data_IF_905681454751
#
_entry.id   IF_905681454751
#
_cell.length_a   1.000
_cell.length_b   1.000
_cell.length_c   1.000
_cell.angle_alpha   90.00
_cell.angle_beta   90.00
_cell.angle_gamma   90.00
#
_symmetry.space_group_name_H-M   'P 1'
#
loop_
_entity.id
_entity.type
_entity.pdbx_description
1 polymer ?
#
# COMPACT_ATOMS: atom_id res chain seq x y z
N UNK A 1 -11.45 -30.89 -13.65
CA UNK A 1 -12.73 -30.33 -14.94
C UNK A 1 -12.44 -29.06 -15.80
N UNK A 2 -12.18 -29.64 -17.19
CA UNK A 2 -11.58 -28.75 -18.35
C UNK A 2 -12.91 -28.10 -18.54
N UNK A 3 -13.18 -26.71 -18.62
CA UNK A 3 -14.11 -26.09 -18.97
C UNK A 3 -13.56 -25.75 -20.58
N UNK A 4 -14.86 -26.26 -20.98
CA UNK A 4 -14.55 -26.68 -22.09
C UNK A 4 -15.40 -25.35 -22.81
N UNK A 5 -15.02 -24.68 -23.82
CA UNK A 5 -15.50 -23.63 -24.80
C UNK A 5 -16.41 -22.12 -24.58
N UNK A 6 -15.14 -21.67 -23.94
CA UNK A 6 -15.26 -20.18 -23.84
C UNK A 6 -14.38 -19.81 -25.01
N UNK A 7 -14.71 -19.00 -26.32
CA UNK A 7 -14.76 -18.68 -27.13
C UNK A 7 -13.53 -17.53 -27.16
N UNK A 8 -12.07 -17.13 -27.71
CA UNK A 8 -11.26 -15.93 -27.58
C UNK A 8 -11.92 -14.67 -27.54
N UNK A 9 -13.27 -14.73 -28.16
CA UNK A 9 -14.29 -13.38 -28.37
C UNK A 9 -15.17 -12.86 -27.23
N UNK A 10 -15.77 -13.80 -27.05
CA UNK A 10 -16.67 -13.82 -25.70
C UNK A 10 -15.82 -13.65 -24.61
N UNK A 11 -14.31 -14.18 -24.25
CA UNK A 11 -13.19 -13.61 -23.24
C UNK A 11 -13.11 -11.89 -23.59
N UNK A 12 -13.03 -11.77 -24.68
CA UNK A 12 -12.93 -10.34 -25.03
C UNK A 12 -13.89 -9.28 -24.50
N UNK A 13 -15.29 -9.67 -24.57
CA UNK A 13 -16.36 -8.80 -24.55
C UNK A 13 -16.91 -9.32 -23.04
N UNK A 14 -16.22 -10.29 -22.75
CA UNK A 14 -16.58 -10.36 -20.66
C UNK A 14 -15.34 -9.24 -20.30
N UNK A 15 -14.18 -9.26 -20.68
CA UNK A 15 -13.53 -8.53 -20.25
C UNK A 15 -13.61 -6.49 -20.81
N UNK A 16 -14.84 -6.44 -21.82
CA UNK A 16 -14.93 -5.13 -21.96
C UNK A 16 -16.06 -4.82 -21.13
N UNK A 17 -16.67 -5.53 -20.35
CA UNK A 17 -18.10 -5.17 -19.68
C UNK A 17 -17.86 -5.06 -18.37
N UNK A 18 -16.49 -5.08 -17.84
CA UNK A 18 -16.75 -4.77 -16.41
C UNK A 18 -16.60 -2.87 -16.51
N UNK A 19 -16.87 -2.10 -14.67
CA UNK A 19 -16.83 -1.04 -14.69
C UNK A 19 -15.59 -0.54 -14.23
N UNK A 20 -14.97 -0.56 -15.07
CA UNK A 20 -13.75 0.01 -15.02
C UNK A 20 -13.74 1.25 -15.00
N UNK A 21 -14.81 2.03 -15.48
CA UNK A 21 -14.81 3.80 -15.91
C UNK A 21 -15.66 3.94 -13.99
N UNK A 22 -16.17 3.57 -13.40
CA UNK A 22 -16.39 3.88 -11.91
C UNK A 22 -15.71 3.82 -11.10
N UNK A 23 -14.14 2.69 -10.94
CA UNK A 23 -13.13 2.82 -10.00
C UNK A 23 -11.87 3.45 -10.66
N UNK A 24 -11.56 3.92 -12.01
CA UNK A 24 -10.78 4.55 -12.18
C UNK A 24 -10.61 6.05 -11.67
N UNK A 25 -11.80 6.70 -11.82
CA UNK A 25 -11.92 8.47 -11.12
C UNK A 25 -11.38 8.40 -9.30
N UNK A 26 -12.03 6.88 -8.76
CA UNK A 26 -11.96 6.98 -7.30
C UNK A 26 -10.56 6.52 -7.15
N UNK A 27 -9.81 5.70 -7.81
CA UNK A 27 -8.30 5.45 -7.71
C UNK A 27 -7.15 6.63 -8.27
N UNK A 28 -8.15 7.21 -9.26
CA UNK A 28 -7.28 8.66 -9.78
C UNK A 28 -7.57 9.71 -8.42
N UNK A 29 -8.54 9.98 -8.13
CA UNK A 29 -8.74 10.52 -6.82
C UNK A 29 -7.84 10.61 -5.73
N UNK A 30 -8.00 9.32 -5.20
CA UNK A 30 -6.88 9.14 -3.52
C UNK A 30 -5.75 9.04 -4.11
N UNK A 31 -5.15 8.59 -5.76
CA UNK A 31 -3.65 8.31 -5.66
C UNK A 31 -2.90 9.59 -5.98
N UNK A 32 -4.19 10.96 -6.01
CA UNK A 32 -3.54 12.59 -6.37
C UNK A 32 -3.48 12.93 -4.53
N UNK A 33 -5.07 12.63 -4.00
CA UNK A 33 -5.31 13.35 -2.90
C UNK A 33 -4.13 12.74 -2.00
N UNK A 34 -3.86 11.76 -1.60
CA UNK A 34 -3.26 11.04 -0.11
C UNK A 34 -1.75 11.52 -0.51
N UNK A 35 -0.75 11.53 -1.41
CA UNK A 35 0.50 12.36 -1.56
C UNK A 35 0.34 13.42 -1.31
N UNK A 36 -0.75 14.11 -2.00
CA UNK A 36 -1.03 16.14 -1.80
C UNK A 36 -1.10 15.96 -0.83
N UNK A 37 -2.01 15.49 0.45
CA UNK A 37 -2.12 15.69 1.52
C UNK A 37 -0.79 15.15 2.74
N UNK A 38 0.28 14.47 2.05
CA UNK A 38 1.29 14.13 2.99
C UNK A 38 2.46 15.17 2.71
N UNK A 39 2.32 15.43 1.15
CA UNK A 39 3.16 16.54 1.17
C UNK A 39 2.78 18.11 1.93
N UNK A 40 1.18 18.65 1.87
CA UNK A 40 1.11 19.43 2.97
C UNK A 40 1.15 19.26 4.13
N UNK A 41 1.60 18.17 4.85
CA UNK A 41 1.75 17.71 6.47
C UNK A 41 3.14 18.03 6.83
N UNK A 42 4.18 18.43 5.84
CA UNK A 42 5.37 19.18 6.36
C UNK A 42 5.50 20.11 6.06
N UNK A 43 4.13 21.24 5.69
CA UNK A 43 4.41 22.59 5.83
C UNK A 43 3.13 22.69 7.00
N UNK A 44 2.58 22.03 7.44
CA UNK A 44 1.53 22.53 7.87
C UNK A 44 1.29 22.03 9.72
N UNK A 45 1.21 22.57 10.53
CA UNK A 45 1.53 22.09 12.15
C UNK A 45 0.27 22.79 12.39
N UNK A 46 -0.77 22.17 13.70
CA UNK A 46 -1.24 22.31 14.80
C UNK A 46 -0.72 23.12 15.56
N UNK A 47 -1.15 24.27 16.03
CA UNK A 47 -0.06 24.69 16.74
C UNK A 47 -0.74 25.00 18.45
N UNK A 48 -0.19 24.71 19.59
CA UNK A 48 -0.72 24.60 20.77
C UNK A 48 -1.84 23.31 21.03
N UNK A 49 -0.84 22.07 20.69
CA UNK A 49 -1.27 20.80 20.93
C UNK A 49 -0.18 20.02 21.34
N UNK A 50 -0.16 19.41 22.30
CA UNK A 50 1.01 18.38 22.77
C UNK A 50 1.43 17.25 21.89
N UNK A 51 2.49 17.31 21.24
CA UNK A 51 3.94 16.32 21.08
C UNK A 51 2.78 14.90 20.76
N UNK A 52 2.59 14.16 19.55
CA UNK A 52 2.27 12.31 19.82
C UNK A 52 3.68 11.44 19.79
N UNK A 53 4.66 11.98 20.43
CA UNK A 53 5.34 11.32 20.63
C UNK A 53 5.75 9.99 21.23
N UNK A 54 4.56 9.11 21.27
CA UNK A 54 4.66 8.05 21.54
C UNK A 54 4.15 7.21 20.05
N UNK A 55 3.32 8.00 18.96
CA UNK A 55 3.02 7.06 17.60
C UNK A 55 4.09 6.48 17.40
N UNK A 56 5.73 7.16 16.92
CA UNK A 56 6.10 6.50 15.81
C UNK A 56 6.56 4.97 16.31
N UNK A 57 6.57 4.29 17.80
CA UNK A 57 6.62 2.70 17.79
C UNK A 57 5.47 2.17 17.81
N UNK A 58 4.63 3.09 18.13
CA UNK A 58 3.01 2.02 17.72
C UNK A 58 3.19 1.99 16.39
N UNK A 59 2.89 3.04 15.22
CA UNK A 59 3.08 2.83 13.86
C UNK A 59 3.85 2.18 12.92
N UNK A 60 5.11 1.95 13.71
CA UNK A 60 6.38 0.97 13.40
C UNK A 60 5.80 -0.41 13.43
N UNK A 61 5.77 -0.67 14.45
CA UNK A 61 5.02 -2.13 15.28
C UNK A 61 3.70 -2.10 14.39
N UNK A 62 2.78 -1.68 13.38
CA UNK A 62 1.99 -1.98 12.69
C UNK A 62 2.35 -2.00 11.53
N UNK A 63 3.70 -1.24 11.02
CA UNK A 63 4.29 -1.77 9.57
C UNK A 63 4.41 -3.18 9.63
N UNK A 64 5.52 -3.64 10.75
CA UNK A 64 5.93 -5.07 10.97
C UNK A 64 5.19 -6.03 10.96
N UNK A 65 3.90 -5.78 11.51
CA UNK A 65 2.86 -6.37 12.16
C UNK A 65 1.86 -6.38 10.13
N UNK A 66 1.91 -5.54 9.22
CA UNK A 66 1.99 -5.81 7.92
C UNK A 66 2.88 -6.55 7.06
N UNK A 67 3.77 -6.30 7.54
CA UNK A 67 5.13 -6.87 7.03
C UNK A 67 4.38 -8.29 7.09
N UNK A 68 4.43 -8.87 7.93
CA UNK A 68 4.27 -10.48 8.42
C UNK A 68 2.97 -10.90 7.72
N UNK A 69 1.94 -10.17 7.65
CA UNK A 69 0.27 -10.36 7.35
C UNK A 69 0.85 -10.81 5.91
N UNK A 70 1.67 -9.40 5.09
CA UNK A 70 1.69 -10.18 3.75
C UNK A 70 2.65 -11.02 3.01
N UNK A 71 3.54 -11.23 4.08
CA UNK A 71 4.18 -13.15 3.59
C UNK A 71 3.52 -14.00 3.54
N UNK A 72 2.37 -14.08 4.56
CA UNK A 72 1.53 -15.16 5.21
C UNK A 72 0.18 -15.58 4.49
N UNK A 73 0.20 -13.65 3.60
CA UNK A 73 -0.88 -13.59 2.23
C UNK A 73 0.15 -14.44 0.84
N UNK A 74 1.19 -14.05 0.60
CA UNK A 74 1.57 -14.54 -0.31
C UNK A 74 1.68 -16.14 0.11
N UNK A 75 2.08 -16.65 1.07
CA UNK A 75 2.35 -17.90 1.41
C UNK A 75 0.89 -18.86 1.15
N UNK A 76 0.08 -18.27 1.54
CA UNK A 76 -1.67 -18.67 1.65
C UNK A 76 -2.15 -18.59 0.00
N UNK A 77 -1.69 -17.79 -0.90
CA UNK A 77 -1.93 -17.83 -2.43
C UNK A 77 -0.43 -19.33 -2.96
N UNK A 78 0.17 -18.91 -2.61
CA UNK A 78 0.81 -20.23 -3.04
C UNK A 78 0.37 -21.45 -2.64
N UNK A 79 -0.09 -21.69 -1.90
CA UNK A 79 -1.06 -22.72 -1.46
C UNK A 79 -2.51 -22.86 -1.51
N UNK A 80 -2.57 -22.10 -2.57
CA UNK A 80 -4.20 -22.01 -3.32
C UNK A 80 -5.19 -22.04 -2.25
N UNK A 81 -5.15 -21.13 -1.23
CA UNK A 81 -5.97 -20.73 -0.31
C UNK A 81 -6.45 -19.21 -0.28
N UNK A 82 -7.34 -19.20 -1.54
CA UNK A 82 -7.51 -17.94 -1.81
C UNK A 82 -8.37 -16.88 -0.93
N UNK A 83 -9.29 -17.74 0.27
CA UNK A 83 -10.25 -16.98 1.00
C UNK A 83 -9.66 -16.56 1.75
N UNK A 84 -8.02 -17.37 2.22
CA UNK A 84 -7.42 -16.41 3.71
C UNK A 84 -6.41 -15.74 2.54
N UNK A 85 -6.23 -15.65 1.62
CA UNK A 85 -5.02 -14.68 1.34
C UNK A 85 -5.81 -13.49 1.02
N UNK A 86 -7.09 -13.61 0.35
CA UNK A 86 -8.43 -12.42 0.35
C UNK A 86 -8.60 -11.65 1.47
N UNK A 87 -8.38 -12.61 2.97
CA UNK A 87 -8.97 -11.82 3.98
C UNK A 87 -7.28 -11.17 4.83
N UNK A 88 -6.68 -11.75 4.53
CA UNK A 88 -5.39 -11.22 4.54
C UNK A 88 -4.91 -9.83 4.15
N UNK A 89 -4.91 -9.89 2.76
CA UNK A 89 -4.98 -8.66 1.92
C UNK A 89 -5.59 -7.42 2.36
N UNK A 90 -6.67 -8.03 2.64
CA UNK A 90 -7.89 -6.62 3.25
C UNK A 90 -7.80 -6.44 4.68
N UNK A 91 -6.84 -6.82 5.60
CA UNK A 91 -6.56 -6.77 6.95
C UNK A 91 -5.36 -5.68 6.25
N UNK A 92 -4.00 -5.99 5.62
CA UNK A 92 -2.84 -5.03 5.22
C UNK A 92 -3.16 -3.93 4.85
N UNK A 93 -4.11 -3.70 3.73
CA UNK A 93 -4.69 -2.42 3.43
C UNK A 93 -5.66 -1.85 4.62
N UNK A 94 -6.21 -2.06 5.29
CA UNK A 94 -6.08 -1.41 6.52
C UNK A 94 -5.48 -1.36 7.80
N UNK A 95 -5.03 -2.11 8.48
CA UNK A 95 -3.68 -1.59 8.68
C UNK A 95 -2.85 -0.53 7.96
N UNK A 96 -2.23 -0.23 6.66
CA UNK A 96 -1.87 0.32 6.12
C UNK A 96 -2.35 1.61 5.97
N UNK A 97 -3.62 1.71 6.71
CA UNK A 97 -4.92 3.29 6.78
C UNK A 97 -4.49 3.74 7.84
N UNK A 98 -4.69 2.43 9.22
CA UNK A 98 -4.25 2.86 10.34
C UNK A 98 -3.04 3.36 10.23
N UNK A 99 -1.88 2.82 10.09
CA UNK A 99 -0.67 3.68 10.00
C UNK A 99 -0.55 5.05 9.21
N UNK A 100 -1.42 5.08 8.30
CA UNK A 100 -1.65 6.67 7.46
C UNK A 100 -2.21 7.66 8.75
N UNK A 101 -2.79 7.41 9.03
CA UNK A 101 -3.84 7.88 10.28
C UNK A 101 -2.70 8.72 10.98
N UNK A 102 -2.30 7.35 11.51
CA UNK A 102 -1.26 7.80 12.65
C UNK A 102 -0.20 8.82 12.29
N UNK A 103 0.38 8.44 11.43
CA UNK A 103 1.82 8.94 10.42
C UNK A 103 1.55 10.46 10.05
N UNK A 104 0.25 10.71 9.68
CA UNK A 104 -0.12 12.22 9.32
C UNK A 104 -0.27 12.69 11.00
N UNK A 105 -1.15 12.15 11.52
CA UNK A 105 -1.57 13.00 12.96
C UNK A 105 0.10 13.35 13.92
N UNK A 106 1.14 11.99 13.77
CA UNK A 106 2.56 12.64 14.24
C UNK A 106 3.26 13.77 13.81
N UNK A 107 3.19 13.78 11.94
CA UNK A 107 3.59 14.68 11.29
C UNK A 107 2.86 16.64 11.74
N UNK A 108 1.87 16.24 12.03
CA UNK A 108 1.21 17.59 12.32
C UNK A 108 1.31 18.35 13.63
N UNK A 109 2.08 17.18 14.78
CA UNK A 109 1.77 17.87 16.06
C UNK A 109 3.01 17.42 16.63
N UNK A 110 4.34 16.90 16.34
CA UNK A 110 5.53 16.59 16.34
C UNK A 110 6.74 17.32 15.91
N UNK A 111 7.46 17.27 16.00
CA UNK A 111 9.33 17.85 14.88
C UNK A 111 9.76 16.57 14.83
N UNK A 112 10.20 16.42 14.13
CA UNK A 112 10.53 15.19 12.89
C UNK A 112 11.99 15.21 13.68
N UNK A 113 12.19 13.89 14.18
CA UNK A 113 13.68 13.56 14.64
C UNK A 113 15.02 13.42 13.95
N UNK A 114 15.53 14.12 13.68
CA UNK A 114 16.67 13.78 13.11
C UNK A 114 17.41 12.55 13.55
N UNK A 115 18.38 12.35 12.36
CA UNK A 115 18.93 11.42 12.49
C UNK A 115 20.31 11.05 13.27
N UNK A 116 20.62 10.76 14.05
CA UNK A 116 21.47 10.97 15.39
C UNK A 116 23.23 9.94 14.81
N UNK A 117 23.10 8.98 13.75
CA UNK A 117 24.19 8.66 13.07
C UNK A 117 25.15 9.59 12.13
N UNK A 118 26.51 9.30 12.71
CA UNK A 118 27.26 9.71 11.50
C UNK A 118 28.08 8.22 10.33
N UNK A 119 28.54 8.81 9.61
CA UNK A 119 29.49 8.46 8.81
C UNK A 119 29.08 7.72 7.80
N UNK A 120 28.74 6.42 7.06
CA UNK A 120 28.48 5.47 6.09
C UNK A 120 26.90 4.99 6.80
N UNK A 121 26.12 5.16 7.84
CA UNK A 121 25.28 4.21 8.61
C UNK A 121 24.39 5.87 7.73
N UNK A 122 25.01 7.04 7.90
CA UNK A 122 24.16 7.98 7.28
C UNK A 122 23.55 7.89 5.71
N UNK A 123 24.55 7.89 5.06
CA UNK A 123 23.85 7.16 3.65
C UNK A 123 23.09 6.13 3.26
N UNK A 124 23.46 5.61 4.00
CA UNK A 124 22.81 3.99 3.72
C UNK A 124 20.77 4.75 4.43
N UNK A 125 21.02 4.99 5.67
CA UNK A 125 19.63 5.71 6.24
C UNK A 125 18.68 6.25 5.27
N UNK A 126 19.61 7.83 4.46
CA UNK A 126 19.26 8.11 3.78
C UNK A 126 18.45 7.82 2.70
N UNK A 127 19.27 6.57 1.75
CA UNK A 127 19.31 6.37 0.37
C UNK A 127 17.45 5.19 0.82
N UNK A 128 18.00 4.74 2.13
CA UNK A 128 16.34 3.68 2.44
C UNK A 128 15.39 4.78 2.69
N UNK A 129 15.53 6.03 3.10
CA UNK A 129 14.32 7.13 3.26
C UNK A 129 13.81 7.57 2.31
N UNK A 130 14.58 7.60 1.38
CA UNK A 130 14.16 8.64 0.24
C UNK A 130 13.87 7.34 -1.00
N UNK A 131 13.86 6.28 -0.81
CA UNK A 131 13.44 5.35 -1.66
C UNK A 131 12.36 4.88 -1.21
N UNK A 132 12.20 5.03 0.09
CA UNK A 132 10.45 4.19 1.00
C UNK A 132 9.72 5.67 1.04
N UNK A 133 10.06 6.95 0.79
CA UNK A 133 8.93 8.11 0.24
C UNK A 133 8.67 7.97 -1.07
N UNK A 134 9.69 7.93 -1.97
CA UNK A 134 9.61 7.31 -3.29
C UNK A 134 8.32 6.78 -3.60
N UNK A 135 8.72 5.19 -3.25
CA UNK A 135 7.99 4.05 -3.19
C UNK A 135 6.50 3.82 -2.77
N UNK A 136 6.82 4.76 -1.99
CA UNK A 136 5.26 4.88 -0.96
C UNK A 136 3.98 6.23 -2.12
N UNK A 137 4.36 6.93 -2.41
CA UNK A 137 3.60 7.79 -3.66
C UNK A 137 3.17 6.73 -4.61
N UNK A 138 3.78 6.00 -5.27
CA UNK A 138 4.23 4.63 -6.20
C UNK A 138 3.08 3.66 -5.82
N UNK A 139 3.07 3.50 -4.28
CA UNK A 139 2.84 2.07 -3.85
C UNK A 139 0.64 2.28 -4.15
N UNK A 140 0.56 3.61 -3.17
CA UNK A 140 -1.00 4.05 -3.42
C UNK A 140 -1.60 3.63 -4.40
N UNK A 141 -1.50 3.74 -5.75
CA UNK A 141 -2.71 3.43 -6.83
C UNK A 141 -2.30 2.00 -7.35
N UNK A 142 -0.59 1.87 -6.89
CA UNK A 142 -0.92 0.51 -7.52
C UNK A 142 -1.15 -0.70 -6.47
N UNK A 143 -1.94 -0.57 -5.14
CA UNK A 143 -2.59 -1.64 -4.47
C UNK A 143 -4.02 -1.26 -4.72
N UNK A 144 -4.23 -0.07 -5.14
CA UNK A 144 -5.70 0.02 -5.50
C UNK A 144 -6.21 -0.34 -6.89
N UNK A 145 -5.33 -0.71 -7.91
CA UNK A 145 -5.60 -1.13 -8.96
C UNK A 145 -5.26 -2.64 -9.17
N UNK A 146 -4.47 -3.04 -7.98
CA UNK A 146 -4.29 -4.60 -7.81
C UNK A 146 -5.91 -4.81 -6.93
N UNK A 147 -5.99 -4.18 -5.98
CA UNK A 147 -7.54 -4.39 -5.38
C UNK A 147 -8.83 -4.65 -6.22
N UNK A 148 -8.81 -3.49 -7.18
CA UNK A 148 -9.42 -3.24 -7.92
C UNK A 148 -9.99 -4.62 -8.92
N UNK A 149 -8.91 -4.98 -9.33
CA UNK A 149 -8.61 -6.25 -10.51
C UNK A 149 -9.31 -7.87 -9.87
N UNK A 150 -8.76 -7.46 -8.76
CA UNK A 150 -9.58 -8.74 -7.75
C UNK A 150 -10.70 -8.86 -7.43
N UNK A 151 -10.96 -7.79 -7.30
CA UNK A 151 -12.57 -7.62 -6.89
C UNK A 151 -13.33 -7.43 -7.86
N UNK A 152 -12.98 -6.95 -9.46
CA UNK A 152 -13.66 -7.58 -10.40
C UNK A 152 -13.31 -8.54 -10.91
N UNK A 153 -12.99 -9.78 -10.50
CA UNK A 153 -12.62 -11.19 -11.00
C UNK A 153 -11.85 -10.95 -11.82
N UNK A 154 -11.10 -9.93 -12.84
CA UNK A 154 -9.55 -9.79 -13.28
C UNK A 154 -8.20 -10.24 -12.82
N UNK A 155 -8.64 -11.94 -12.61
CA UNK A 155 -7.31 -12.53 -11.63
C UNK A 155 -6.01 -12.70 -12.49
N UNK A 156 -5.91 -12.75 -14.40
CA UNK A 156 -5.01 -12.66 -15.08
C UNK A 156 -4.36 -11.07 -14.64
N UNK A 157 -4.96 -9.96 -14.85
CA UNK A 157 -4.63 -8.52 -14.91
C UNK A 157 -4.59 -8.58 -13.28
N UNK A 158 -5.05 -9.16 -12.19
CA UNK A 158 -4.73 -8.74 -10.75
C UNK A 158 -3.17 -9.49 -10.94
N UNK A 159 -2.99 -10.71 -11.15
CA UNK A 159 -1.53 -11.50 -11.09
C UNK A 159 -0.14 -10.54 -11.78
N UNK A 160 -0.69 -9.75 -12.81
CA UNK A 160 0.63 -9.46 -14.00
C UNK A 160 0.79 -8.33 -13.14
N UNK A 161 -0.17 -7.84 -12.24
CA UNK A 161 0.25 -6.07 -11.47
C UNK A 161 0.75 -6.30 -9.94
N UNK A 162 0.25 -7.15 -9.29
CA UNK A 162 0.66 -8.44 -8.04
C UNK A 162 1.67 -8.56 -7.91
N UNK A 163 2.95 -9.14 -9.18
CA UNK A 163 3.98 -9.16 -9.08
C UNK A 163 5.49 -7.84 -8.38
N UNK A 164 4.62 -7.01 -9.12
CA UNK A 164 5.32 -5.49 -9.23
C UNK A 164 4.85 -4.79 -7.13
N UNK A 165 3.57 -4.85 -7.52
CA UNK A 165 3.32 -4.59 -6.21
C UNK A 165 3.67 -5.30 -5.01
N UNK A 166 3.63 -6.42 -4.61
CA UNK A 166 4.02 -7.18 -3.54
C UNK A 166 5.24 -6.58 -3.33
N UNK A 167 6.19 -6.53 -3.60
CA UNK A 167 7.65 -6.78 -3.54
C UNK A 167 8.06 -5.39 -2.82
N UNK A 168 7.41 -3.89 -4.05
CA UNK A 168 7.47 -2.46 -3.20
C UNK A 168 6.43 -2.66 -1.85
N UNK A 169 5.44 -3.12 -2.01
CA UNK A 169 4.74 -3.32 -0.42
C UNK A 169 5.46 -3.61 0.64
N UNK A 170 5.81 -4.95 0.33
CA UNK A 170 6.71 -5.28 1.09
C UNK A 170 7.73 -4.68 2.07
N UNK A 171 8.53 -3.77 0.76
CA UNK A 171 10.12 -3.37 1.23
C UNK A 171 9.15 -2.31 2.32
N UNK A 172 8.13 -1.42 1.53
CA UNK A 172 7.81 0.14 2.54
C UNK A 172 7.25 -0.47 3.63
N UNK A 173 6.49 -2.12 4.04
CA UNK A 173 6.50 -1.86 4.93
C UNK A 173 7.10 -2.59 6.63
N UNK A 174 8.56 -3.40 5.76
CA UNK A 174 10.04 -3.30 6.33
C UNK A 174 10.36 -2.05 6.94
N UNK A 175 10.26 -0.81 5.53
CA UNK A 175 11.58 0.05 6.26
C UNK A 175 10.99 1.25 6.33
#
# INVERSE_FOLDING_TARGET
IVVKGINHKEMKEQNANVPSKKYNKLITAVSILIPVVVAILFTVRIPNVAPLDFLPPIYASINALTALILIIAYVAIRKKKIKLHESLMKTSIALSLVFLVMYVAYHMTSDPTPFGGDGSLKYIYYFILISHILLSIGIIPMVLITYVRAISKRFADHKKISVITFPIWLYIAIT
#
